data_IF_772459830267
#
_entry.id   IF_772459830267
#
_cell.length_a   1.000
_cell.length_b   1.000
_cell.length_c   1.000
_cell.angle_alpha   90.00
_cell.angle_beta   90.00
_cell.angle_gamma   90.00
#
_symmetry.space_group_name_H-M   'P 1'
#
loop_
_entity.id
_entity.type
_entity.pdbx_description
1 polymer ?
#
# COMPACT_ATOMS: atom_id res chain seq x y z
N UNK A 1 21.91 1.69 3.04
CA UNK A 1 21.89 2.78 4.14
C UNK A 1 22.66 3.26 4.67
N UNK A 2 23.56 4.80 5.17
CA UNK A 2 24.08 4.67 6.12
C UNK A 2 22.81 5.29 7.40
N UNK A 3 22.87 4.03 7.83
CA UNK A 3 21.65 4.10 8.98
C UNK A 3 22.56 4.80 10.34
N UNK A 4 22.47 6.43 11.02
CA UNK A 4 22.84 6.83 11.68
C UNK A 4 24.49 7.62 11.64
N UNK A 5 24.45 8.15 10.53
CA UNK A 5 25.78 9.13 10.48
C UNK A 5 25.11 10.37 11.30
N UNK A 6 25.52 9.86 12.98
CA UNK A 6 25.76 10.90 14.45
C UNK A 6 26.10 12.61 13.34
N UNK A 7 25.33 13.10 13.75
CA UNK A 7 25.43 14.89 13.30
C UNK A 7 25.58 15.71 12.32
N UNK A 8 25.41 14.74 10.95
CA UNK A 8 25.10 15.89 9.34
C UNK A 8 23.76 16.26 9.66
N UNK A 9 23.92 16.85 8.50
CA UNK A 9 22.79 17.62 7.92
C UNK A 9 22.26 17.16 6.58
N UNK A 10 21.14 16.82 6.08
CA UNK A 10 20.81 16.54 4.96
C UNK A 10 20.08 17.24 4.52
N UNK A 11 19.99 17.33 3.13
CA UNK A 11 19.13 17.87 1.93
C UNK A 11 18.96 17.40 0.81
N UNK A 12 17.18 17.62 0.39
CA UNK A 12 16.75 16.64 -0.71
C UNK A 12 15.49 18.00 -1.30
N UNK A 13 14.99 17.83 -2.41
CA UNK A 13 13.73 18.02 -3.54
C UNK A 13 12.59 17.62 -2.13
N UNK A 14 11.85 18.59 -2.01
CA UNK A 14 10.46 17.91 -1.61
C UNK A 14 9.54 17.36 -1.78
N UNK A 15 9.29 18.01 -2.69
CA UNK A 15 8.06 18.15 -4.27
C UNK A 15 8.24 17.64 -5.25
N UNK A 16 7.54 16.34 -6.19
CA UNK A 16 8.07 15.78 -7.41
C UNK A 16 8.82 16.40 -8.08
N UNK A 17 9.54 15.94 -8.96
CA UNK A 17 10.51 16.60 -10.08
C UNK A 17 9.54 16.98 -11.31
N UNK A 18 9.55 18.25 -12.25
CA UNK A 18 9.06 19.10 -12.89
C UNK A 18 8.46 20.71 -12.49
N UNK A 19 8.07 21.18 -13.66
CA UNK A 19 7.55 22.60 -13.61
C UNK A 19 6.09 22.76 -12.45
N UNK A 20 6.09 23.49 -11.69
CA UNK A 20 5.52 24.24 -11.26
C UNK A 20 5.60 25.04 -10.14
N UNK A 21 4.19 25.96 -9.52
CA UNK A 21 4.28 26.82 -8.96
C UNK A 21 5.13 27.07 -7.78
N UNK A 22 5.17 26.04 -7.20
CA UNK A 22 6.36 26.21 -5.94
C UNK A 22 6.93 24.48 -5.45
N UNK A 23 8.09 24.25 -5.38
CA UNK A 23 9.08 23.67 -5.19
C UNK A 23 9.35 23.85 -3.84
N UNK A 24 9.79 22.58 -3.26
CA UNK A 24 10.42 22.92 -2.13
C UNK A 24 11.75 22.22 -1.59
N UNK A 25 12.50 22.54 -0.83
CA UNK A 25 13.70 22.11 -0.97
C UNK A 25 14.28 21.58 1.13
N UNK A 26 13.67 20.68 1.48
CA UNK A 26 14.10 20.44 2.90
C UNK A 26 15.12 20.17 3.12
N UNK A 27 16.08 20.30 4.60
CA UNK A 27 17.05 20.41 5.37
C UNK A 27 16.35 19.92 6.60
N UNK A 28 17.51 18.50 7.04
CA UNK A 28 17.28 18.22 8.16
C UNK A 28 18.63 17.84 8.71
N UNK A 29 18.83 17.89 9.88
CA UNK A 29 19.58 18.24 11.39
C UNK A 29 20.55 18.83 11.84
N UNK A 30 21.01 18.69 12.37
CA UNK A 30 21.77 20.04 13.63
C UNK A 30 22.32 21.61 13.05
N UNK A 31 23.06 21.42 11.52
CA UNK A 31 23.39 22.77 11.01
C UNK A 31 21.89 23.08 10.03
N UNK A 32 21.11 22.48 10.25
CA UNK A 32 19.72 23.49 9.38
C UNK A 32 19.60 24.82 9.41
N UNK A 33 19.54 25.32 10.34
CA UNK A 33 19.53 26.89 10.84
C UNK A 33 20.63 27.45 10.02
N UNK A 34 21.64 27.54 10.33
CA UNK A 34 22.52 27.96 9.96
C UNK A 34 22.61 28.16 8.47
N UNK A 35 23.02 26.48 8.10
CA UNK A 35 23.05 26.72 6.14
C UNK A 35 21.86 27.36 5.67
N UNK A 36 20.89 27.52 6.16
CA UNK A 36 19.58 28.21 5.67
C UNK A 36 19.88 29.51 5.94
N UNK A 37 20.50 29.97 6.82
CA UNK A 37 21.34 31.36 7.24
C UNK A 37 22.00 31.92 6.44
N UNK A 38 22.95 30.96 5.84
CA UNK A 38 23.98 31.23 4.60
C UNK A 38 23.16 31.78 3.11
N UNK A 39 21.98 30.79 3.06
CA UNK A 39 21.85 30.78 1.59
C UNK A 39 20.08 31.49 1.62
N UNK A 40 19.74 32.04 2.76
CA UNK A 40 18.15 32.48 2.79
C UNK A 40 18.19 33.96 3.59
N UNK A 41 17.72 35.62 2.94
CA UNK A 41 17.80 35.98 3.83
C UNK A 41 16.45 36.78 3.56
N UNK A 42 15.72 36.84 4.97
CA UNK A 42 14.50 37.62 5.39
C UNK A 42 14.52 39.09 4.68
N UNK A 43 13.42 39.33 4.03
CA UNK A 43 13.15 40.53 3.17
C UNK A 43 13.28 41.78 4.55
N UNK A 44 12.60 41.64 5.17
CA UNK A 44 12.50 42.20 6.93
C UNK A 44 14.14 42.36 7.40
N UNK A 45 14.89 41.88 7.40
CA UNK A 45 16.20 41.84 7.81
C UNK A 45 16.31 41.18 9.40
N UNK A 46 14.76 40.84 9.91
CA UNK A 46 14.81 40.03 11.36
C UNK A 46 15.31 38.35 11.21
N UNK A 47 15.89 38.14 12.26
CA UNK A 47 15.97 36.58 12.55
C UNK A 47 14.43 35.74 12.25
N UNK A 48 14.72 34.71 11.74
CA UNK A 48 12.88 34.08 11.54
C UNK A 48 12.96 33.36 13.01
N UNK A 49 11.67 33.42 13.19
CA UNK A 49 11.33 32.56 14.41
C UNK A 49 10.24 30.83 13.81
N UNK A 50 10.71 30.42 15.05
CA UNK A 50 10.45 28.68 14.56
C UNK A 50 9.01 28.75 14.40
N UNK A 51 8.96 28.03 13.61
CA UNK A 51 7.68 27.49 12.18
C UNK A 51 6.55 28.43 12.42
N UNK A 52 7.60 29.62 11.52
CA UNK A 52 6.97 30.86 10.72
C UNK A 52 7.07 30.86 9.74
N UNK A 53 6.58 31.11 8.55
CA UNK A 53 6.68 30.76 7.76
C UNK A 53 7.29 32.35 7.05
N UNK A 54 8.27 32.89 6.55
CA UNK A 54 9.01 34.00 6.53
C UNK A 54 9.49 34.35 4.94
N UNK A 55 8.90 35.43 4.41
CA UNK A 55 9.40 35.55 2.95
C UNK A 55 10.48 36.17 2.67
N UNK A 56 11.27 36.06 1.91
CA UNK A 56 13.31 36.63 1.49
C UNK A 56 13.07 36.45 0.33
N UNK A 57 14.47 36.28 -0.08
CA UNK A 57 15.56 36.15 -0.68
C UNK A 57 15.91 34.62 -0.52
N UNK A 58 16.89 33.75 -1.80
CA UNK A 58 17.65 33.11 -2.04
C UNK A 58 18.73 34.13 -2.26
N UNK A 59 19.94 33.44 -1.83
CA UNK A 59 20.85 34.23 -2.14
C UNK A 59 22.24 33.60 -2.69
N UNK A 60 23.31 34.42 -3.49
CA UNK A 60 24.64 33.66 -3.28
C UNK A 60 25.73 34.76 -4.06
N UNK A 61 26.88 34.83 -3.35
CA UNK A 61 27.66 35.79 -3.83
C UNK A 61 27.14 37.05 -3.43
N UNK A 62 25.95 37.54 -3.00
CA UNK A 62 25.54 38.65 -2.90
C UNK A 62 24.27 39.05 -3.70
N UNK A 63 24.27 37.71 -4.75
CA UNK A 63 23.01 38.64 -5.77
C UNK A 63 21.90 37.57 -5.54
N UNK A 64 21.00 37.84 -5.91
CA UNK A 64 19.58 37.27 -5.47
C UNK A 64 19.17 36.14 -6.90
N UNK A 65 19.18 35.04 -5.95
CA UNK A 65 18.68 33.55 -6.97
C UNK A 65 17.55 33.57 -7.08
N UNK A 66 16.80 33.69 -6.08
CA UNK A 66 15.04 33.65 -6.69
C UNK A 66 14.34 34.34 -5.15
N UNK A 67 12.98 34.82 -5.46
CA UNK A 67 11.83 35.23 -4.07
C UNK A 67 11.69 33.83 -3.69
N UNK A 68 11.83 33.99 -2.57
CA UNK A 68 11.27 32.38 -1.93
C UNK A 68 10.48 33.10 -0.58
N UNK A 69 10.03 31.94 0.18
CA UNK A 69 9.26 31.64 1.33
C UNK A 69 10.12 30.53 2.29
N UNK A 70 10.60 30.72 3.55
CA UNK A 70 11.26 29.79 4.38
C UNK A 70 11.14 29.57 5.90
N UNK A 71 10.82 28.22 6.21
CA UNK A 71 10.53 28.12 7.43
C UNK A 71 11.50 27.36 8.33
N UNK A 72 11.52 27.67 9.17
CA UNK A 72 12.51 26.57 10.65
C UNK A 72 11.68 25.56 11.18
N UNK A 73 11.99 24.87 11.88
CA UNK A 73 11.32 24.05 12.43
C UNK A 73 12.19 23.33 13.77
N UNK A 74 12.17 23.53 14.67
CA UNK A 74 13.45 23.18 15.50
C UNK A 74 12.61 21.95 16.58
N UNK A 75 14.22 20.91 16.87
CA UNK A 75 13.79 19.89 17.44
C UNK A 75 12.99 19.98 18.64
N UNK A 76 11.98 19.70 19.00
CA UNK A 76 11.95 18.22 18.68
C UNK A 76 10.55 18.27 18.05
N UNK A 77 10.05 19.26 17.55
CA UNK A 77 8.66 19.93 16.77
C UNK A 77 8.43 19.50 15.43
N UNK A 78 9.52 18.65 14.64
CA UNK A 78 9.48 18.77 13.21
C UNK A 78 9.24 17.41 12.82
N UNK A 79 9.68 16.89 11.63
CA UNK A 79 9.06 15.45 10.96
C UNK A 79 9.83 14.47 11.38
N UNK A 80 11.36 14.97 11.52
CA UNK A 80 12.19 14.24 11.73
C UNK A 80 12.22 14.39 13.18
N UNK A 81 12.06 15.04 14.08
CA UNK A 81 12.53 14.82 15.49
C UNK A 81 13.83 15.97 15.29
N UNK A 82 14.74 16.38 14.45
CA UNK A 82 15.56 17.38 14.87
C UNK A 82 15.63 17.97 13.96
N UNK A 83 16.14 19.49 13.87
CA UNK A 83 16.06 20.49 13.43
C UNK A 83 15.65 20.83 12.13
N UNK A 84 14.58 21.26 11.30
CA UNK A 84 14.41 21.13 9.86
C UNK A 84 14.05 22.10 9.30
N UNK A 85 15.02 22.70 8.10
CA UNK A 85 14.71 23.63 7.08
C UNK A 85 13.47 23.84 5.95
N UNK A 86 12.51 24.28 5.84
CA UNK A 86 12.14 24.37 3.99
C UNK A 86 12.41 25.60 3.60
N UNK A 87 12.81 25.57 2.25
CA UNK A 87 12.88 26.89 1.27
C UNK A 87 11.75 26.59 0.27
N UNK A 88 10.43 27.24 -0.10
CA UNK A 88 9.75 27.18 -0.82
C UNK A 88 10.22 28.10 -1.80
N UNK A 89 10.53 27.44 -3.00
CA UNK A 89 10.82 28.22 -4.03
C UNK A 89 10.19 27.99 -5.31
N UNK A 90 10.34 28.92 -6.45
CA UNK A 90 9.81 28.39 -7.54
C UNK A 90 10.30 27.40 -8.12
N UNK A 91 8.89 26.51 -8.88
CA UNK A 91 9.06 25.08 -9.22
C UNK A 91 9.98 25.00 -10.44
N UNK A 92 11.07 25.13 -10.80
CA UNK A 92 11.75 25.24 -12.00
C UNK A 92 12.89 24.27 -11.47
N UNK A 93 13.44 22.72 -11.86
CA UNK A 93 13.98 22.04 -11.66
C UNK A 93 15.62 22.77 -12.03
N UNK A 94 15.88 23.79 -12.62
CA UNK A 94 17.23 23.85 -12.66
C UNK A 94 17.20 24.99 -11.72
N UNK A 95 16.41 25.87 -11.29
CA UNK A 95 16.63 26.37 -9.63
C UNK A 95 16.60 25.30 -8.14
N UNK A 96 15.65 24.37 -8.53
CA UNK A 96 15.51 23.94 -7.44
C UNK A 96 17.25 22.67 -7.35
N UNK A 97 17.51 22.41 -8.05
CA UNK A 97 19.09 22.14 -8.22
C UNK A 97 20.28 22.83 -7.85
N UNK A 98 19.84 24.94 -8.29
CA UNK A 98 20.33 25.38 -7.76
C UNK A 98 20.50 25.43 -6.22
N UNK A 99 19.14 25.87 -5.98
CA UNK A 99 19.45 26.05 -4.38
C UNK A 99 19.88 24.58 -4.03
N UNK A 100 20.05 23.48 -3.91
CA UNK A 100 20.21 21.98 -3.26
C UNK A 100 21.54 22.45 -3.18
N UNK A 101 22.07 22.82 -4.40
CA UNK A 101 23.55 22.73 -4.56
C UNK A 101 24.36 24.12 -3.51
N UNK A 102 23.78 24.64 -3.29
CA UNK A 102 23.74 25.93 -2.01
C UNK A 102 24.11 25.50 -1.23
N UNK A 103 23.10 24.99 -0.90
CA UNK A 103 22.92 24.74 0.88
C UNK A 103 23.67 23.02 0.90
N UNK A 104 24.42 22.51 0.27
CA UNK A 104 25.36 21.47 0.12
C UNK A 104 26.63 22.59 0.16
N UNK A 105 26.95 23.51 -0.34
CA UNK A 105 28.02 24.08 -0.38
C UNK A 105 28.17 24.78 0.88
N UNK A 106 27.18 25.01 1.81
CA UNK A 106 27.32 25.43 3.03
C UNK A 106 26.87 24.56 3.81
N UNK A 107 27.26 23.35 3.70
CA UNK A 107 27.42 22.27 4.83
C UNK A 107 26.77 21.04 4.45
N UNK A 108 25.57 21.23 3.88
CA UNK A 108 24.38 19.78 3.76
C UNK A 108 25.32 18.54 2.94
N UNK A 109 24.52 17.49 2.85
CA UNK A 109 24.76 16.43 2.54
C UNK A 109 23.56 16.48 1.44
N UNK A 110 23.71 15.03 0.35
CA UNK A 110 22.27 14.96 -0.58
C UNK A 110 21.79 14.03 0.68
N UNK A 111 20.69 13.87 0.77
CA UNK A 111 19.88 12.97 1.51
C UNK A 111 19.54 11.54 0.60
N UNK A 112 19.81 10.51 1.04
CA UNK A 112 19.25 8.76 0.55
C UNK A 112 18.01 8.80 0.30
N UNK A 113 17.39 7.90 -0.55
CA UNK A 113 15.87 7.47 0.05
C UNK A 113 15.61 6.98 0.84
N UNK A 114 14.06 7.92 1.30
CA UNK A 114 13.77 7.54 2.73
C UNK A 114 14.50 7.98 3.77
N UNK A 115 15.40 8.52 3.66
CA UNK A 115 16.18 9.02 5.02
C UNK A 115 15.35 10.17 5.75
N UNK A 116 14.90 10.97 5.59
CA UNK A 116 13.77 11.93 6.33
C UNK A 116 13.00 11.48 7.10
N UNK A 117 12.73 10.23 6.87
CA UNK A 117 11.00 8.97 6.91
C UNK A 117 12.22 8.11 8.02
N UNK A 118 13.18 7.55 7.30
CA UNK A 118 14.24 6.86 8.89
C UNK A 118 14.88 7.66 9.81
N UNK A 119 14.60 8.72 9.71
CA UNK A 119 15.62 9.91 10.78
C UNK A 119 13.81 9.60 11.81
N UNK A 120 12.90 10.20 11.15
CA UNK A 120 11.59 10.15 12.01
C UNK A 120 11.27 9.03 12.75
N UNK A 121 11.51 7.84 12.18
CA UNK A 121 11.79 6.31 12.92
C UNK A 121 12.58 5.81 14.16
N UNK A 122 14.07 6.34 13.42
CA UNK A 122 15.06 6.54 14.48
C UNK A 122 15.22 7.18 15.77
N UNK A 123 14.51 8.54 15.38
CA UNK A 123 14.04 9.61 16.48
C UNK A 123 12.71 9.39 17.35
N UNK A 124 11.75 8.33 16.98
CA UNK A 124 10.96 7.67 17.81
C UNK A 124 9.59 8.57 17.31
N UNK A 125 9.82 9.41 16.44
CA UNK A 125 8.51 10.13 16.30
C UNK A 125 7.11 8.73 15.27
N UNK A 126 7.64 7.89 14.64
CA UNK A 126 6.83 7.33 14.10
C UNK A 126 7.42 5.91 14.20
N UNK A 127 6.87 4.75 13.95
CA UNK A 127 7.18 3.50 14.22
C UNK A 127 7.46 2.55 12.63
N UNK A 128 7.72 1.37 12.43
CA UNK A 128 8.09 1.50 10.96
C UNK A 128 6.78 0.78 10.45
N UNK A 129 5.55 0.59 10.95
CA UNK A 129 4.71 0.64 10.18
C UNK A 129 3.66 1.48 9.94
N UNK A 130 4.15 2.50 10.70
CA UNK A 130 3.53 3.87 10.38
C UNK A 130 4.68 4.85 9.04
N UNK A 131 5.84 4.76 8.73
CA UNK A 131 6.87 4.32 7.97
C UNK A 131 5.92 4.12 6.85
N UNK A 132 5.96 2.83 6.88
CA UNK A 132 5.31 2.20 5.37
C UNK A 132 4.20 2.84 5.16
N UNK A 133 3.35 3.22 6.04
CA UNK A 133 1.97 3.92 5.89
C UNK A 133 2.07 5.02 4.98
N UNK A 134 3.09 5.80 5.22
CA UNK A 134 3.59 7.43 4.43
C UNK A 134 3.38 6.92 3.06
N UNK A 135 4.06 6.02 2.80
CA UNK A 135 4.80 5.53 1.33
C UNK A 135 3.48 5.58 0.98
N UNK A 136 2.36 4.22 1.12
CA UNK A 136 0.99 4.11 0.90
C UNK A 136 0.14 5.27 0.63
N UNK A 137 0.29 5.84 1.49
CA UNK A 137 -0.50 7.33 0.96
C UNK A 137 0.00 8.32 0.03
N UNK A 138 1.34 8.20 0.10
CA UNK A 138 1.50 9.17 -1.18
C UNK A 138 1.16 8.37 -2.67
N UNK A 139 1.17 6.88 -2.76
CA UNK A 139 1.08 6.09 -3.91
C UNK A 139 -0.42 5.90 -3.48
N UNK A 140 -1.44 6.18 -3.12
CA UNK A 140 -2.80 6.11 -2.90
C UNK A 140 -3.82 6.28 -4.04
N UNK A 141 -3.51 4.93 -5.07
CA UNK A 141 -4.48 5.54 -6.32
C UNK A 141 -6.12 5.66 -6.16
N UNK A 142 -6.41 5.37 -4.42
CA UNK A 142 -8.00 5.26 -4.58
C UNK A 142 -8.36 5.93 -3.21
N UNK A 143 -9.51 6.45 -3.27
CA UNK A 143 -9.61 6.87 -1.51
C UNK A 143 -9.42 6.02 -0.34
N UNK A 144 -9.86 4.61 -0.82
CA UNK A 144 -9.87 3.69 0.18
C UNK A 144 -8.76 3.02 0.24
N UNK A 145 -7.55 3.20 -0.57
CA UNK A 145 -5.92 2.75 0.31
C UNK A 145 -6.11 3.74 0.45
N UNK A 146 -5.99 5.11 0.43
CA UNK A 146 -5.36 6.99 1.60
C UNK A 146 -6.16 6.13 2.57
N UNK A 147 -7.97 6.02 2.83
CA UNK A 147 -8.29 5.86 4.45
C UNK A 147 -7.38 4.49 5.15
N UNK A 148 -7.04 3.10 4.50
CA UNK A 148 -6.54 2.46 4.82
C UNK A 148 -5.01 2.80 5.51
N UNK A 149 -4.43 3.75 4.19
CA UNK A 149 -2.88 4.16 4.47
C UNK A 149 -3.39 5.76 5.56
N UNK A 150 -4.16 5.95 6.03
CA UNK A 150 -4.14 7.22 7.35
C UNK A 150 -4.67 6.05 8.66
N UNK A 151 -5.38 5.31 8.58
CA UNK A 151 -5.80 4.26 9.91
C UNK A 151 -4.14 3.99 10.33
N UNK A 152 -3.85 3.24 9.21
CA UNK A 152 -2.00 3.16 9.53
C UNK A 152 -1.40 3.53 9.98
N UNK A 153 -1.36 4.63 9.67
CA UNK A 153 -0.12 6.19 9.85
C UNK A 153 -0.88 6.56 11.43
N UNK A 154 -1.98 6.38 12.05
CA UNK A 154 -2.90 6.65 12.84
C UNK A 154 -2.53 5.48 14.15
N UNK A 155 -1.58 4.44 13.67
CA UNK A 155 -1.29 3.26 14.50
C UNK A 155 -2.14 2.44 15.08
N UNK A 156 -2.88 2.38 13.71
CA UNK A 156 -4.35 1.04 14.05
C UNK A 156 -3.08 -0.23 14.07
N UNK A 157 -2.37 -0.78 13.19
CA UNK A 157 -1.10 -1.85 13.04
C UNK A 157 -0.77 -1.95 14.40
N UNK A 158 -0.31 -0.85 14.75
CA UNK A 158 1.29 -0.85 15.96
C UNK A 158 0.03 -1.15 17.06
N UNK A 159 -1.07 -0.95 17.37
CA UNK A 159 -1.71 -1.16 18.49
C UNK A 159 -2.54 -2.53 18.20
N UNK A 160 -2.77 -3.03 17.53
CA UNK A 160 -2.90 -4.45 17.05
C UNK A 160 -1.43 -5.30 17.50
N UNK A 161 -0.64 -5.15 16.85
CA UNK A 161 0.71 -5.81 17.46
C UNK A 161 1.12 -5.86 18.79
N UNK A 162 0.99 -4.51 19.32
CA UNK A 162 1.45 -4.07 20.95
C UNK A 162 0.46 -5.38 21.27
N UNK A 163 -0.73 -5.02 21.42
CA UNK A 163 -1.77 -5.83 22.49
C UNK A 163 -1.03 -6.99 22.18
N UNK A 164 -1.50 -7.93 20.93
CA UNK A 164 -0.32 -9.41 21.14
C UNK A 164 0.25 -9.40 21.63
N UNK A 165 1.87 -8.47 21.68
CA UNK A 165 2.83 -8.44 22.42
C UNK A 165 2.82 -8.60 24.00
N UNK A 166 2.32 -7.57 23.79
CA UNK A 166 1.60 -7.53 25.53
C UNK A 166 1.18 -8.96 26.10
N UNK A 167 0.44 -9.39 25.55
CA UNK A 167 -0.12 -10.58 26.19
C UNK A 167 0.63 -11.90 26.41
N UNK A 168 1.45 -11.89 25.05
CA UNK A 168 2.84 -13.00 24.87
C UNK A 168 3.74 -12.71 26.25
N UNK A 169 3.86 -11.26 26.28
CA UNK A 169 4.93 -11.19 27.64
C UNK A 169 4.20 -11.66 29.01
N UNK A 170 3.18 -11.48 29.01
CA UNK A 170 2.11 -11.50 29.98
C UNK A 170 2.57 -13.51 30.40
N UNK A 171 2.18 -14.05 29.42
CA UNK A 171 2.34 -15.62 29.54
C UNK A 171 3.46 -16.35 29.29
N UNK A 172 5.01 -15.41 28.79
CA UNK A 172 6.50 -16.11 28.81
C UNK A 172 6.75 -15.37 30.71
N UNK A 173 6.07 -14.48 31.20
CA UNK A 173 6.69 -14.02 32.88
C UNK A 173 5.47 -15.09 33.98
N UNK A 174 4.24 -15.30 33.22
CA UNK A 174 3.48 -16.63 33.86
C UNK A 174 4.61 -18.11 33.66
N UNK A 175 5.24 -18.25 33.01
CA UNK A 175 5.78 -19.39 32.72
C UNK A 175 7.22 -19.43 33.22
N UNK A 176 7.83 -18.19 33.22
CA UNK A 176 9.22 -17.93 33.90
C UNK A 176 8.86 -18.19 35.63
N UNK A 177 7.26 -17.84 36.20
CA UNK A 177 7.01 -17.44 37.53
C UNK A 177 6.96 -19.23 38.02
N UNK A 178 6.10 -20.16 36.98
CA UNK A 178 6.25 -21.47 37.26
C UNK A 178 7.13 -22.50 37.54
N UNK A 179 8.60 -21.63 36.75
CA UNK A 179 9.41 -22.72 36.50
C UNK A 179 10.14 -22.29 38.05
N UNK A 180 10.84 -20.79 38.57
CA UNK A 180 11.24 -20.34 39.25
C UNK A 180 10.84 -20.47 40.55
N UNK A 181 9.19 -21.01 40.96
CA UNK A 181 8.29 -20.66 41.85
C UNK A 181 7.59 -22.25 42.13
N UNK A 182 8.11 -23.35 41.82
CA UNK A 182 6.96 -24.59 41.52
C UNK A 182 6.37 -24.66 42.71
N UNK A 183 6.45 -24.56 43.78
CA UNK A 183 5.69 -24.48 45.10
C UNK A 183 4.40 -23.73 45.59
N UNK A 184 4.48 -22.75 44.98
CA UNK A 184 3.90 -21.28 44.88
C UNK A 184 2.93 -21.36 43.71
N UNK A 185 3.27 -21.51 42.32
CA UNK A 185 2.66 -21.55 41.01
C UNK A 185 2.38 -23.20 39.93
N UNK A 186 1.40 -23.54 40.08
CA UNK A 186 0.78 -24.46 39.93
C UNK A 186 1.25 -25.13 38.25
N UNK A 187 1.88 -25.42 37.95
CA UNK A 187 2.88 -26.23 36.63
C UNK A 187 1.61 -26.26 35.40
N UNK A 188 0.27 -27.27 36.03
CA UNK A 188 -0.33 -27.53 35.01
C UNK A 188 -1.62 -26.89 34.70
N UNK A 189 -1.90 -25.87 36.01
CA UNK A 189 -2.59 -24.54 35.80
C UNK A 189 -2.18 -23.89 34.49
N UNK A 190 -0.90 -23.65 34.67
CA UNK A 190 0.29 -22.41 34.04
C UNK A 190 0.40 -23.20 32.40
N UNK A 191 0.28 -24.47 32.40
CA UNK A 191 0.40 -24.58 30.94
C UNK A 191 -0.63 -24.71 30.06
N UNK A 192 -1.59 -25.02 31.34
CA UNK A 192 -3.72 -25.14 30.32
C UNK A 192 -3.72 -23.48 30.24
N UNK A 193 -3.29 -22.64 30.68
CA UNK A 193 -3.57 -21.47 30.64
C UNK A 193 -2.72 -20.49 29.74
N UNK A 194 -1.70 -20.91 29.43
CA UNK A 194 -0.77 -20.49 28.05
C UNK A 194 -1.17 -21.04 27.09
N UNK A 195 -1.94 -22.41 27.20
CA UNK A 195 -2.33 -22.68 25.89
C UNK A 195 -3.66 -22.59 25.28
N UNK A 196 -4.20 -22.05 25.97
CA UNK A 196 -5.65 -21.69 25.50
C UNK A 196 -5.52 -20.34 25.09
N UNK A 197 -4.49 -19.71 26.06
CA UNK A 197 -4.13 -18.01 25.27
C UNK A 197 -3.72 -17.80 23.89
N UNK A 198 -2.57 -18.92 23.73
CA UNK A 198 -1.67 -19.07 22.72
C UNK A 198 -2.77 -19.28 21.35
N UNK A 199 -3.54 -20.21 21.63
CA UNK A 199 -4.44 -20.22 20.51
C UNK A 199 -5.17 -19.38 20.10
N UNK A 200 -5.64 -18.19 21.09
CA UNK A 200 -6.56 -17.65 21.20
C UNK A 200 -6.02 -16.10 20.67
N UNK A 201 -4.56 -15.67 20.49
CA UNK A 201 -4.18 -14.89 20.05
C UNK A 201 -3.36 -15.53 18.66
N UNK A 202 -3.32 -16.84 18.55
CA UNK A 202 -2.98 -17.10 17.10
C UNK A 202 -4.12 -16.77 16.23
N UNK A 203 -5.62 -16.97 16.90
CA UNK A 203 -7.03 -16.66 16.10
C UNK A 203 -6.69 -15.67 15.63
N UNK A 204 -6.84 -15.00 16.73
CA UNK A 204 -6.61 -13.40 16.77
C UNK A 204 -5.96 -12.63 15.40
N UNK A 205 -4.64 -13.36 15.58
CA UNK A 205 -3.46 -12.96 14.57
C UNK A 205 -3.86 -13.65 12.97
N UNK A 206 -4.13 -14.77 12.79
CA UNK A 206 -4.81 -15.08 11.40
C UNK A 206 -5.96 -14.50 11.38
N UNK A 207 -7.13 -14.12 11.88
CA UNK A 207 -8.30 -13.46 11.02
C UNK A 207 -7.99 -12.04 11.16
N UNK A 208 -6.70 -11.14 11.49
CA UNK A 208 -6.22 -10.01 11.35
C UNK A 208 -5.99 -10.15 9.84
N UNK A 209 -5.11 -11.23 9.41
CA UNK A 209 -4.82 -11.15 8.38
C UNK A 209 -5.68 -10.85 6.68
N UNK A 210 -5.45 -9.99 6.34
CA UNK A 210 -5.74 -9.78 4.68
C UNK A 210 -5.15 -9.47 3.67
N UNK A 211 -4.27 -10.81 3.47
CA UNK A 211 -3.14 -10.32 1.86
C UNK A 211 -3.77 -10.20 0.64
N UNK A 212 -5.27 -9.99 0.90
CA UNK A 212 -6.13 -10.33 -0.57
C UNK A 212 -6.44 -8.09 -0.35
N UNK A 213 -6.94 -7.64 0.71
CA UNK A 213 -7.10 -6.52 0.72
C UNK A 213 -6.13 -5.66 0.07
N UNK A 214 -5.07 -5.49 0.97
CA UNK A 214 -3.77 -5.08 0.89
C UNK A 214 -3.16 -5.23 -0.54
N UNK A 215 -3.56 -6.20 -1.22
CA UNK A 215 -3.07 -6.38 -2.50
C UNK A 215 -3.48 -5.36 -3.43
N UNK A 216 -5.40 -5.80 -3.10
CA UNK A 216 -6.21 -4.77 -4.33
C UNK A 216 -6.02 -3.33 -4.09
N UNK A 217 -5.41 -2.75 -2.73
CA UNK A 217 -5.43 -1.70 -2.22
C UNK A 217 -4.51 -0.74 -2.78
N UNK A 218 -3.40 -1.69 -2.86
CA UNK A 218 -2.33 -1.48 -3.80
C UNK A 218 -2.15 -1.36 -4.99
N UNK A 219 -2.56 -1.96 -5.63
CA UNK A 219 -2.84 -2.56 -7.20
C UNK A 219 -3.59 -2.13 -7.77
N UNK A 220 -4.66 -2.56 -6.91
CA UNK A 220 -6.06 -2.41 -7.66
C UNK A 220 -6.85 -3.98 -7.99
N UNK A 221 -8.24 -3.49 -8.34
CA UNK A 221 -9.08 -4.93 -8.33
C UNK A 221 -8.77 -5.24 -9.79
N UNK A 222 -8.33 -6.37 -10.04
CA UNK A 222 -7.66 -7.56 -11.25
C UNK A 222 -9.34 -7.83 -12.11
N UNK A 223 -9.79 -7.03 -12.58
CA UNK A 223 -10.96 -7.13 -13.75
C UNK A 223 -10.53 -7.48 -15.37
N UNK A 224 -10.89 -9.02 -15.28
CA UNK A 224 -11.00 -9.30 -16.84
C UNK A 224 -11.79 -9.87 -17.78
N UNK A 225 -12.55 -9.06 -19.22
CA UNK A 225 -13.22 -9.02 -19.64
C UNK A 225 -13.10 -9.95 -20.53
N UNK A 226 -13.76 -11.21 -20.61
CA UNK A 226 -13.87 -12.34 -21.25
C UNK A 226 -14.96 -12.53 -22.54
N UNK A 227 -15.14 -13.07 -23.00
CA UNK A 227 -16.04 -13.80 -24.55
C UNK A 227 -15.05 -13.56 -25.97
N UNK A 228 -16.52 -13.29 -26.90
CA UNK A 228 -16.28 -13.42 -28.28
C UNK A 228 -15.84 -11.74 -28.72
N UNK A 229 -14.87 -11.85 -29.84
CA UNK A 229 -15.02 -10.93 -30.76
C UNK A 229 -16.61 -10.14 -30.88
N UNK A 230 -16.59 -9.16 -30.75
CA UNK A 230 -17.43 -7.95 -31.07
C UNK A 230 -18.81 -8.17 -29.89
N UNK A 231 -18.58 -9.03 -28.90
CA UNK A 231 -19.28 -9.22 -27.70
C UNK A 231 -19.58 -7.83 -26.89
N UNK A 232 -18.86 -6.75 -27.25
CA UNK A 232 -19.33 -5.54 -27.27
C UNK A 232 -18.37 -5.47 -25.62
N UNK A 233 -17.46 -5.91 -25.64
CA UNK A 233 -16.35 -6.10 -24.57
C UNK A 233 -15.41 -4.49 -24.59
N UNK A 234 -15.32 -3.87 -25.86
CA UNK A 234 -14.19 -2.57 -25.97
C UNK A 234 -15.27 -1.53 -26.10
N UNK A 235 -16.58 -1.99 -26.25
CA UNK A 235 -17.34 -0.67 -25.82
C UNK A 235 -17.89 -0.70 -24.35
N UNK A 236 -17.86 -1.71 -23.46
CA UNK A 236 -17.85 -1.11 -22.40
C UNK A 236 -17.02 -1.48 -21.65
N UNK A 237 -15.28 -1.13 -21.95
CA UNK A 237 -14.09 -0.80 -21.24
C UNK A 237 -14.53 0.85 -21.63
N UNK A 238 -14.53 1.21 -23.07
CA UNK A 238 -14.86 2.64 -23.10
C UNK A 238 -15.71 3.48 -22.00
N UNK A 239 -16.90 2.65 -22.00
CA UNK A 239 -18.53 3.10 -20.99
C UNK A 239 -17.61 3.27 -19.78
N UNK A 240 -16.45 2.15 -19.21
CA UNK A 240 -16.36 2.23 -17.91
C UNK A 240 -15.54 3.67 -17.69
N UNK A 241 -14.70 3.36 -18.70
CA UNK A 241 -13.12 4.49 -18.57
C UNK A 241 -13.77 6.17 -18.99
N UNK A 242 -15.01 6.12 -19.68
CA UNK A 242 -15.10 7.63 -20.25
C UNK A 242 -15.98 8.51 -18.63
N UNK A 243 -16.39 7.92 -18.05
CA UNK A 243 -17.33 8.62 -16.76
C UNK A 243 -16.40 8.14 -15.66
N UNK A 244 -15.28 7.39 -15.49
CA UNK A 244 -15.12 7.59 -14.16
C UNK A 244 -12.89 7.69 -14.45
N UNK A 245 -12.58 8.30 -15.50
CA UNK A 245 -11.37 8.56 -15.66
C UNK A 245 -11.18 9.13 -14.47
N UNK A 246 -10.28 8.75 -13.62
CA UNK A 246 -9.32 9.51 -12.29
C UNK A 246 -8.52 9.78 -12.90
N UNK A 247 -7.97 11.14 -12.50
CA UNK A 247 -6.46 11.55 -12.76
C UNK A 247 -5.70 10.36 -12.33
N UNK A 248 -5.18 9.92 -13.45
CA UNK A 248 -4.47 8.23 -13.21
C UNK A 248 -2.84 9.43 -13.02
N UNK A 249 -2.24 9.88 -12.41
CA UNK A 249 -1.04 10.21 -12.23
C UNK A 249 -0.04 9.35 -12.89
N UNK A 250 0.68 9.07 -14.06
CA UNK A 250 1.27 7.67 -14.01
C UNK A 250 2.70 7.86 -13.15
N UNK A 251 2.22 6.82 -12.47
CA UNK A 251 3.34 6.63 -11.63
C UNK A 251 4.19 5.94 -12.45
N UNK A 252 5.74 6.40 -12.88
CA UNK A 252 6.67 5.86 -13.34
C UNK A 252 7.02 4.05 -13.06
N UNK A 253 6.72 3.27 -14.06
CA UNK A 253 6.87 1.97 -13.29
C UNK A 253 5.90 1.10 -13.06
N UNK A 254 4.67 1.17 -12.93
CA UNK A 254 3.58 0.19 -13.17
C UNK A 254 2.53 0.46 -14.63
N UNK A 255 3.44 0.95 -15.34
CA UNK A 255 2.84 0.64 -17.18
C UNK A 255 3.94 -0.06 -17.85
N UNK A 256 3.94 -1.46 -17.35
CA UNK A 256 4.86 -2.39 -18.60
C UNK A 256 3.48 -3.89 -19.81
N UNK A 257 2.44 -3.72 -19.20
CA UNK A 257 1.77 -4.29 -20.04
C UNK A 257 0.53 -3.18 -20.60
N UNK A 258 0.75 -3.15 -21.76
CA UNK A 258 0.17 -2.23 -22.86
C UNK A 258 -1.63 -2.28 -22.79
N UNK A 259 -1.96 -2.99 -21.93
CA UNK A 259 -3.36 -3.41 -22.19
C UNK A 259 -4.52 -3.57 -20.95
N UNK A 260 -3.67 -2.93 -20.30
CA UNK A 260 -4.70 -2.67 -18.86
C UNK A 260 -4.44 -1.05 -18.26
N UNK A 261 -5.89 -1.32 -18.26
CA UNK A 261 -6.72 0.41 -18.06
C UNK A 261 -7.00 0.32 -16.81
N UNK A 262 -6.42 1.74 -15.82
CA UNK A 262 -7.25 1.82 -14.77
C UNK A 262 -8.10 3.18 -14.52
N UNK A 263 -8.90 2.35 -13.84
CA UNK A 263 -10.52 3.54 -13.57
C UNK A 263 -10.75 3.25 -12.25
N UNK A 264 -11.49 4.49 -11.14
CA UNK A 264 -11.45 4.40 -9.93
C UNK A 264 -12.80 4.40 -10.00
N UNK A 265 -14.17 3.32 -9.50
CA UNK A 265 -15.05 3.29 -9.42
C UNK A 265 -15.74 3.05 -7.56
N UNK A 266 -16.14 4.41 -7.62
CA UNK A 266 -16.89 3.89 -6.33
C UNK A 266 -15.66 4.22 -5.16
N UNK A 267 -14.23 4.43 -4.90
CA UNK A 267 -13.20 4.54 -4.06
C UNK A 267 -12.70 3.96 -4.32
N UNK A 268 -12.64 2.57 -4.95
CA UNK A 268 -12.11 1.17 -5.49
C UNK A 268 -11.31 1.68 -6.66
N UNK A 269 -9.72 1.68 -7.31
CA UNK A 269 -9.04 1.30 -7.75
C UNK A 269 -9.37 -0.50 -8.63
N UNK A 270 -9.80 -0.13 -9.88
CA UNK A 270 -9.80 -1.26 -10.92
C UNK A 270 -9.51 -1.17 -12.08
N UNK A 271 -8.41 -1.76 -12.26
CA UNK A 271 -7.40 -2.06 -13.28
C UNK A 271 -8.22 -3.38 -14.34
N UNK A 272 -8.67 -2.77 -15.57
CA UNK A 272 -9.32 -3.47 -16.80
C UNK A 272 -8.38 -4.01 -17.89
N UNK A 273 -9.32 -5.12 -17.85
CA UNK A 273 -8.20 -6.18 -19.17
C UNK A 273 -8.86 -6.05 -19.82
N UNK A 274 -8.87 -6.44 -21.14
CA UNK A 274 -9.76 -6.74 -22.38
C UNK A 274 -8.62 -7.42 -23.48
N UNK A 275 -9.59 -8.79 -23.22
CA UNK A 275 -8.59 -10.61 -23.65
C UNK A 275 -8.63 -9.92 -25.06
N UNK A 276 -9.76 -9.27 -26.05
CA UNK A 276 -9.78 -9.39 -26.87
C UNK A 276 -8.38 -8.32 -27.94
N UNK A 277 -8.03 -7.52 -27.29
CA UNK A 277 -7.08 -6.53 -27.36
C UNK A 277 -5.88 -7.68 -27.78
N UNK A 278 -6.13 -9.01 -27.24
CA UNK A 278 -4.57 -9.29 -26.91
C UNK A 278 -4.44 -10.31 -28.28
N UNK A 279 -5.49 -10.36 -29.57
CA UNK A 279 -5.61 -11.14 -30.37
C UNK A 279 -5.22 -10.81 -31.04
N UNK A 280 -4.66 -9.61 -31.67
CA UNK A 280 -4.30 -8.96 -33.12
C UNK A 280 -2.75 -9.61 -33.62
N UNK A 281 -3.19 -10.21 -34.73
CA UNK A 281 -2.53 -10.63 -36.18
C UNK A 281 -0.93 -11.53 -36.65
N UNK A 282 -1.17 -12.52 -36.72
CA UNK A 282 -0.06 -13.19 -37.18
C UNK A 282 0.20 -14.02 -36.25
N UNK A 283 0.62 -15.25 -36.99
CA UNK A 283 0.74 -16.55 -36.33
C UNK A 283 1.75 -17.16 -35.22
N UNK A 284 2.69 -16.08 -34.79
CA UNK A 284 3.73 -16.10 -34.16
C UNK A 284 3.21 -14.80 -32.87
N UNK A 285 2.43 -14.16 -33.35
CA UNK A 285 1.70 -13.06 -32.51
C UNK A 285 0.84 -13.58 -31.51
N UNK A 286 -0.38 -14.33 -32.27
CA UNK A 286 -1.55 -15.03 -32.09
C UNK A 286 -1.20 -15.80 -30.12
N UNK A 287 0.07 -16.55 -30.70
CA UNK A 287 0.13 -17.20 -29.58
C UNK A 287 0.64 -16.29 -28.20
N UNK A 288 1.49 -15.72 -28.55
CA UNK A 288 2.09 -14.88 -27.41
C UNK A 288 0.67 -14.19 -26.78
N UNK A 289 -0.49 -13.51 -27.70
CA UNK A 289 -1.62 -13.15 -27.41
C UNK A 289 -2.64 -13.93 -26.25
N UNK A 290 -2.72 -15.37 -27.04
CA UNK A 290 -3.61 -16.37 -25.98
C UNK A 290 -2.62 -16.32 -24.77
N UNK A 291 -1.93 -16.72 -24.77
CA UNK A 291 -0.58 -17.10 -23.42
C UNK A 291 -0.65 -15.57 -22.41
N UNK A 292 -0.63 -14.80 -22.69
CA UNK A 292 -1.07 -13.64 -22.39
C UNK A 292 -2.22 -13.29 -21.58
N UNK A 293 -3.63 -13.41 -22.59
CA UNK A 293 -4.87 -13.62 -22.14
C UNK A 293 -5.18 -14.65 -20.97
N UNK A 294 -4.61 -15.79 -20.97
CA UNK A 294 -4.73 -17.29 -19.88
C UNK A 294 -3.56 -16.28 -18.51
N UNK A 295 -2.82 -15.78 -18.62
CA UNK A 295 -1.86 -15.37 -17.64
C UNK A 295 -3.39 -14.14 -17.07
N UNK A 296 -3.64 -13.59 -17.78
CA UNK A 296 -4.51 -12.29 -17.23
C UNK A 296 -5.63 -12.85 -16.50
N UNK A 297 -6.14 -13.85 -16.94
CA UNK A 297 -7.31 -14.77 -16.73
C UNK A 297 -7.07 -15.79 -15.25
N UNK A 298 -6.01 -16.40 -15.08
CA UNK A 298 -5.37 -17.04 -13.86
C UNK A 298 -5.01 -15.41 -13.15
N UNK A 299 -4.69 -14.61 -13.25
CA UNK A 299 -4.02 -13.51 -12.26
C UNK A 299 -5.50 -12.57 -11.83
N UNK A 300 -6.75 -12.62 -12.49
CA UNK A 300 -8.03 -11.82 -12.24
C UNK A 300 -8.55 -12.19 -10.79
N UNK A 301 -8.97 -11.47 -10.40
CA UNK A 301 -9.91 -11.38 -9.13
C UNK A 301 -11.02 -11.64 -9.10
N UNK A 302 -11.84 -10.57 -10.38
CA UNK A 302 -12.98 -10.50 -11.25
C UNK A 302 -12.79 -11.27 -12.61
N UNK A 303 -13.60 -12.43 -13.39
CA UNK A 303 -13.85 -12.52 -14.27
C UNK A 303 -14.43 -12.28 -15.13
N UNK A 304 -15.14 -11.25 -15.95
CA UNK A 304 -16.63 -10.94 -16.08
C UNK A 304 -16.65 -11.46 -17.89
N UNK A 305 -17.84 -12.34 -17.68
CA UNK A 305 -17.96 -12.86 -19.39
C UNK A 305 -19.07 -11.91 -19.64
N UNK A 306 -19.12 -11.67 -20.85
CA UNK A 306 -19.40 -10.28 -21.82
C UNK A 306 -19.86 -11.37 -22.82
N UNK A 307 -21.17 -11.48 -22.99
CA UNK A 307 -22.20 -11.99 -23.94
C UNK A 307 -23.19 -10.99 -24.88
N UNK A 308 -23.20 -11.08 -26.52
CA UNK A 308 -24.47 -10.19 -26.52
C UNK A 308 -25.69 -10.79 -26.41
N UNK A 309 -26.50 -10.19 -25.98
CA UNK A 309 -27.61 -10.66 -25.54
C UNK A 309 -28.82 -10.73 -27.32
N UNK A 310 -28.28 -10.01 -28.54
CA UNK A 310 -29.15 -10.65 -29.24
C UNK A 310 -28.56 -11.40 -30.24
N UNK A 311 -27.81 -12.32 -29.71
CA UNK A 311 -27.44 -13.56 -30.41
C UNK A 311 -27.77 -14.44 -29.74
N UNK A 312 -27.98 -16.19 -30.03
CA UNK A 312 -28.06 -16.98 -29.20
C UNK A 312 -27.18 -17.75 -28.98
N UNK A 313 -26.80 -18.69 -28.05
CA UNK A 313 -25.46 -18.87 -27.57
C UNK A 313 -25.74 -20.35 -28.11
N UNK A 314 -24.05 -19.96 -28.84
CA UNK A 314 -23.48 -21.55 -29.67
C UNK A 314 -22.86 -22.27 -29.25
N UNK A 315 -22.21 -23.69 -29.81
CA UNK A 315 -21.27 -24.25 -29.42
C UNK A 315 -19.89 -23.72 -28.96
N UNK A 316 -19.57 -22.48 -30.16
CA UNK A 316 -18.38 -21.55 -29.67
C UNK A 316 -18.34 -21.18 -28.83
N UNK A 317 -19.41 -21.11 -28.27
CA UNK A 317 -19.60 -19.95 -26.55
C UNK A 317 -19.15 -21.25 -25.50
N UNK A 318 -20.02 -22.11 -25.99
CA UNK A 318 -19.84 -22.81 -25.09
C UNK A 318 -18.40 -23.54 -25.19
N UNK A 319 -17.55 -23.39 -26.21
CA UNK A 319 -15.94 -23.68 -26.26
C UNK A 319 -15.21 -22.82 -25.80
N UNK A 320 -15.22 -21.61 -25.47
CA UNK A 320 -14.76 -20.62 -25.13
C UNK A 320 -15.04 -20.38 -23.81
N UNK A 321 -16.17 -20.75 -22.84
CA UNK A 321 -16.56 -20.85 -21.83
C UNK A 321 -15.64 -22.52 -21.20
N UNK A 322 -15.72 -23.05 -21.60
CA UNK A 322 -14.71 -24.28 -21.28
C UNK A 322 -13.47 -23.71 -20.29
N UNK A 323 -13.39 -24.20 -18.96
CA UNK A 323 -12.66 -23.57 -18.32
C UNK A 323 -12.70 -22.39 -17.58
N UNK A 324 -13.83 -21.41 -18.57
CA UNK A 324 -13.63 -19.98 -17.62
C UNK A 324 -14.62 -19.95 -16.62
N UNK A 325 -14.55 -19.85 -15.65
CA UNK A 325 -15.40 -19.60 -13.99
C UNK A 325 -15.36 -18.60 -14.00
N UNK A 326 -16.63 -17.73 -14.64
CA UNK A 326 -16.94 -16.39 -14.50
C UNK A 326 -17.39 -15.95 -13.33
N UNK A 327 -17.49 -14.90 -12.60
CA UNK A 327 -18.06 -14.10 -11.45
C UNK A 327 -18.99 -13.40 -11.80
N UNK A 328 -19.19 -13.00 -12.64
CA UNK A 328 -20.22 -12.57 -12.91
C UNK A 328 -20.44 -12.63 -15.02
N UNK A 329 -21.66 -12.68 -15.25
CA UNK A 329 -22.44 -12.46 -16.53
C UNK A 329 -23.10 -11.35 -17.02
N UNK A 330 -22.34 -10.50 -18.15
CA UNK A 330 -22.37 -8.89 -18.61
C UNK A 330 -23.54 -9.20 -19.70
N UNK A 331 -24.43 -9.03 -20.11
CA UNK A 331 -25.26 -9.49 -21.54
C UNK A 331 -25.69 -7.66 -22.04
N UNK A 332 -24.62 -7.74 -22.67
CA UNK A 332 -24.36 -6.68 -24.04
C UNK A 332 -25.20 -6.27 -24.37
N UNK A 333 -25.87 -5.17 -25.22
CA UNK A 333 -26.85 -4.67 -26.79
C UNK A 333 -27.49 -5.16 -26.33
N UNK A 334 -28.11 -4.87 -25.08
CA UNK A 334 -29.68 -4.84 -23.77
C UNK A 334 -30.37 -3.64 -24.82
N UNK A 335 -30.15 -2.70 -25.69
CA UNK A 335 -31.32 -2.19 -26.47
C UNK A 335 -31.82 -3.04 -27.96
N UNK A 336 -31.37 -4.23 -28.22
CA UNK A 336 -31.67 -4.91 -29.15
C UNK A 336 -32.36 -6.24 -28.90
N UNK A 337 -33.52 -6.78 -29.35
CA UNK A 337 -34.56 -7.83 -29.01
C UNK A 337 -33.42 -9.21 -28.42
N UNK A 338 -33.40 -9.44 -27.41
CA UNK A 338 -33.01 -10.81 -26.19
C UNK A 338 -32.84 -12.12 -27.22
N UNK A 339 -32.03 -13.05 -27.87
CA UNK A 339 -32.30 -13.74 -28.61
C UNK A 339 -31.96 -14.84 -27.44
N UNK A 340 -31.28 -14.63 -26.47
CA UNK A 340 -30.50 -15.70 -25.51
C UNK A 340 -31.69 -15.83 -24.27
N UNK A 341 -32.55 -16.63 -23.59
CA UNK A 341 -33.23 -16.97 -22.57
C UNK A 341 -32.63 -16.85 -21.42
N UNK A 342 -33.50 -16.39 -20.36
CA UNK A 342 -32.96 -16.55 -18.89
C UNK A 342 -32.72 -18.44 -18.24
N UNK A 343 -33.44 -18.88 -18.85
CA UNK A 343 -33.54 -20.33 -18.52
C UNK A 343 -32.06 -21.24 -19.07
N UNK A 344 -31.68 -20.70 -20.68
CA UNK A 344 -30.44 -21.13 -21.24
C UNK A 344 -28.92 -20.61 -20.12
N UNK A 345 -29.33 -19.20 -19.69
CA UNK A 345 -28.39 -19.02 -19.20
C UNK A 345 -27.98 -19.26 -17.59
N UNK A 346 -29.35 -20.27 -17.04
CA UNK A 346 -29.09 -20.43 -15.69
C UNK A 346 -28.64 -21.63 -15.90
N UNK A 347 -28.82 -22.35 -16.85
CA UNK A 347 -28.53 -23.95 -17.31
C UNK A 347 -26.86 -23.66 -17.68
N UNK A 348 -26.17 -23.09 -18.22
CA UNK A 348 -25.29 -22.91 -18.97
C UNK A 348 -24.29 -22.20 -17.35
N UNK A 349 -24.78 -21.35 -16.62
CA UNK A 349 -23.82 -20.48 -15.79
C UNK A 349 -25.21 -20.65 -14.04
N UNK A 350 -24.81 -21.68 -13.82
CA UNK A 350 -25.89 -21.79 -12.45
C UNK A 350 -25.53 -21.11 -11.39
N UNK A 351 -26.12 -20.54 -10.32
CA UNK A 351 -25.89 -19.12 -9.46
C UNK A 351 -24.61 -17.96 -9.47
N UNK A 352 -24.42 -17.71 -11.10
CA UNK A 352 -23.64 -16.89 -11.25
C UNK A 352 -24.58 -15.53 -11.44
N UNK A 353 -24.68 -14.48 -11.10
CA UNK A 353 -25.06 -13.25 -10.98
C UNK A 353 -24.81 -12.64 -12.77
N UNK A 354 -26.13 -12.03 -12.80
CA UNK A 354 -26.09 -11.62 -14.63
C UNK A 354 -26.47 -9.96 -13.76
N UNK A 355 -26.48 -9.32 -15.45
CA UNK A 355 -26.73 -8.00 -15.92
C UNK A 355 -26.53 -7.96 -16.89
N UNK A 356 -27.58 -7.11 -17.66
CA UNK A 356 -27.91 -6.64 -18.95
C UNK A 356 -27.43 -5.21 -18.76
N UNK A 357 -26.25 -4.85 -19.65
CA UNK A 357 -25.95 -3.70 -19.92
C UNK A 357 -26.21 -2.49 -21.48
N UNK A 358 -26.77 -1.62 -21.52
CA UNK A 358 -26.22 -0.94 -22.81
C UNK A 358 -24.96 0.28 -23.10
N UNK A 359 -24.12 -0.37 -22.91
CA UNK A 359 -22.85 0.73 -22.82
C UNK A 359 -23.38 2.08 -23.53
N UNK A 360 -23.34 1.90 -25.13
CA UNK A 360 -23.88 3.41 -25.59
C UNK A 360 -24.53 4.68 -24.94
N UNK A 361 -25.94 3.43 -24.62
CA UNK A 361 -26.83 4.31 -23.56
C UNK A 361 -26.56 4.85 -22.73
N UNK A 362 -25.46 4.01 -22.06
CA UNK A 362 -25.30 4.04 -20.43
C UNK A 362 -26.30 3.22 -19.24
N UNK A 363 -27.38 2.06 -19.90
CA UNK A 363 -28.19 1.71 -19.39
C UNK A 363 -27.39 0.41 -18.36
N UNK A 364 -27.98 0.35 -16.95
CA UNK A 364 -27.32 -0.68 -16.25
C UNK A 364 -26.20 -0.48 -16.02
N UNK A 365 -25.10 0.51 -16.29
CA UNK A 365 -23.63 0.68 -16.35
C UNK A 365 -23.44 0.93 -14.26
N UNK A 366 -24.55 1.46 -13.92
CA UNK A 366 -24.42 1.74 -12.44
C UNK A 366 -24.60 -0.05 -11.94
N UNK A 367 -25.20 -0.42 -12.31
CA UNK A 367 -25.31 -1.89 -11.57
C UNK A 367 -23.94 -2.78 -11.75
N UNK A 368 -23.53 -2.30 -12.76
CA UNK A 368 -22.30 -3.01 -13.37
C UNK A 368 -21.31 -2.47 -12.28
N UNK A 369 -20.90 -0.96 -12.05
CA UNK A 369 -20.07 -0.76 -11.17
C UNK A 369 -20.20 -1.27 -9.63
N UNK A 370 -21.58 -1.18 -9.46
CA UNK A 370 -21.91 -1.71 -8.18
C UNK A 370 -21.18 -3.24 -7.97
N UNK A 371 -21.79 -4.21 -8.78
CA UNK A 371 -21.14 -5.33 -9.19
C UNK A 371 -19.77 -5.76 -9.30
N UNK A 372 -18.99 -5.00 -9.87
CA UNK A 372 -17.32 -5.19 -9.92
C UNK A 372 -17.23 -4.55 -8.44
N UNK A 373 -17.74 -3.25 -7.51
CA UNK A 373 -17.08 -3.39 -6.37
C UNK A 373 -17.13 -4.22 -5.27
N UNK A 374 -18.70 -4.74 -5.47
CA UNK A 374 -19.00 -5.96 -4.33
C UNK A 374 -17.73 -7.24 -4.58
N UNK A 375 -17.02 -7.44 -5.41
CA UNK A 375 -15.94 -8.86 -5.40
C UNK A 375 -14.95 -7.56 -4.69
N UNK A 376 -14.08 -6.49 -4.52
CA UNK A 376 -13.57 -5.83 -4.14
C UNK A 376 -13.82 -6.29 -2.03
N UNK A 377 -12.57 -6.84 -1.24
CA UNK A 377 -12.78 -7.15 0.06
C UNK A 377 -13.49 -5.57 0.39
N UNK A 378 -14.89 -5.86 1.55
CA UNK A 378 -15.15 -4.69 2.65
C UNK A 378 -14.58 -4.01 3.63
N UNK A 379 -14.58 -2.63 3.60
CA UNK A 379 -13.94 -1.75 3.64
C UNK A 379 -14.24 -2.47 5.44
N UNK A 380 -13.21 -2.99 6.35
CA UNK A 380 -13.52 -3.13 7.87
C UNK A 380 -13.80 -2.03 8.66
N UNK A 381 -14.92 -1.42 9.09
CA UNK A 381 -14.82 -0.14 9.69
C UNK A 381 -14.53 -0.75 10.90
N UNK A 382 -13.84 -0.44 11.47
CA UNK A 382 -12.76 0.06 12.76
C UNK A 382 -11.95 -1.35 12.95
N UNK A 383 -11.40 -2.41 12.28
CA UNK A 383 -10.62 -3.37 12.16
C UNK A 383 -9.12 -3.21 12.25
N UNK A 384 -8.17 -3.12 12.47
CA UNK A 384 -6.66 -3.11 11.92
C UNK A 384 -6.45 -4.36 11.37
N UNK A 385 -6.41 -4.29 9.97
CA UNK A 385 -5.65 -5.80 8.70
C UNK A 385 -4.24 -5.52 9.08
N UNK A 386 -3.90 -6.67 9.08
CA UNK A 386 -2.45 -6.88 8.36
C UNK A 386 -2.70 -7.17 7.13
N UNK A 387 -2.29 -6.46 5.91
CA UNK A 387 -2.48 -6.31 4.78
C UNK A 387 -1.43 -6.73 4.08
N UNK A 388 -0.49 -6.07 4.47
CA UNK A 388 0.82 -5.75 3.70
C UNK A 388 1.35 -7.35 3.66
N UNK A 389 2.37 -7.59 2.93
CA UNK A 389 2.59 -8.70 3.07
C UNK A 389 4.13 -9.34 3.86
N UNK A 390 5.17 -8.25 3.79
CA UNK A 390 6.00 -8.08 5.33
C UNK A 390 5.35 -8.16 6.58
N UNK A 391 3.83 -7.48 7.04
CA UNK A 391 2.86 -8.30 7.86
C UNK A 391 2.46 -9.50 8.35
N UNK A 392 1.95 -9.40 6.81
CA UNK A 392 1.21 -10.91 6.68
C UNK A 392 2.32 -11.89 7.22
N UNK A 393 3.38 -12.18 6.75
CA UNK A 393 4.72 -12.63 6.84
C UNK A 393 4.83 -12.89 8.36
N UNK A 394 5.30 -11.90 8.81
CA UNK A 394 5.65 -12.06 10.01
C UNK A 394 4.60 -12.13 11.39
N UNK A 395 3.52 -11.83 10.86
CA UNK A 395 2.56 -12.34 11.95
C UNK A 395 1.95 -14.20 11.59
N UNK A 396 2.41 -14.26 10.17
CA UNK A 396 2.23 -16.29 9.87
C UNK A 396 3.80 -16.92 10.94
N UNK A 397 4.87 -16.10 11.21
CA UNK A 397 5.81 -17.18 11.81
C UNK A 397 5.37 -16.46 13.01
N UNK A 398 4.74 -16.14 13.67
CA UNK A 398 4.57 -15.43 15.11
C UNK A 398 3.15 -16.68 15.09
N UNK A 399 2.26 -17.06 14.44
CA UNK A 399 1.44 -17.72 15.00
C UNK A 399 2.24 -19.23 14.36
N UNK A 400 3.07 -19.77 13.29
CA UNK A 400 3.74 -20.98 13.80
C UNK A 400 4.36 -21.45 15.08
N UNK A 401 5.37 -19.86 15.37
CA UNK A 401 5.82 -20.47 16.78
C UNK A 401 5.21 -20.08 17.98
N UNK A 402 3.91 -19.82 18.41
CA UNK A 402 2.71 -20.03 19.31
C UNK A 402 2.46 -20.97 19.06
N UNK A 403 1.90 -22.05 17.72
CA UNK A 403 1.57 -22.90 17.68
C UNK A 403 2.15 -24.47 17.98
N UNK A 404 3.53 -24.30 18.05
CA UNK A 404 5.11 -24.59 18.31
C UNK A 404 4.83 -24.92 20.37
N UNK A 405 4.48 -23.78 20.84
CA UNK A 405 4.17 -23.82 22.05
C UNK A 405 3.43 -24.87 23.07
N UNK A 406 2.21 -24.02 21.94
CA UNK A 406 1.09 -25.36 21.65
C UNK A 406 1.45 -26.80 22.04
N UNK A 407 2.37 -27.00 21.16
CA UNK A 407 2.55 -28.26 20.95
C UNK A 407 3.16 -29.19 21.94
N UNK A 408 4.56 -28.02 22.32
CA UNK A 408 5.13 -28.47 23.43
C UNK A 408 4.73 -28.47 24.59
N UNK A 409 3.46 -28.17 24.97
CA UNK A 409 2.84 -27.96 26.10
C UNK A 409 2.20 -29.45 25.90
N UNK A 410 1.30 -30.03 25.43
CA UNK A 410 0.49 -31.00 24.82
C UNK A 410 0.90 -32.34 24.59
N UNK A 411 2.54 -32.16 24.31
CA UNK A 411 3.25 -33.09 24.30
C UNK A 411 4.13 -33.17 25.71
N UNK A 412 3.94 -32.58 26.87
CA UNK A 412 4.33 -32.70 28.08
C UNK A 412 6.09 -32.35 28.03
N UNK A 413 6.55 -31.35 27.45
CA UNK A 413 7.65 -30.72 27.63
C UNK A 413 7.98 -29.91 28.78
N UNK A 414 9.15 -30.10 29.06
CA UNK A 414 9.39 -28.97 30.27
C UNK A 414 9.02 -27.10 29.73
N UNK A 415 8.61 -26.39 30.77
CA UNK A 415 7.73 -25.11 30.43
C UNK A 415 9.07 -24.14 29.76
N UNK A 416 9.97 -24.27 30.25
CA UNK A 416 11.55 -23.77 29.46
C UNK A 416 11.48 -23.77 28.13
N UNK A 417 11.21 -24.33 27.84
CA UNK A 417 11.10 -24.79 25.93
C UNK A 417 9.74 -24.09 25.10
N UNK A 418 9.22 -23.75 25.68
CA UNK A 418 7.79 -23.09 25.55
C UNK A 418 8.17 -21.45 25.42
N UNK A 419 9.12 -21.23 26.29
CA UNK A 419 8.99 -19.80 26.40
C UNK A 419 10.42 -19.43 25.39
N UNK A 420 10.96 -20.61 25.20
CA UNK A 420 11.95 -19.66 23.48
C UNK A 420 10.96 -19.59 22.48
N UNK A 421 9.85 -20.69 22.02
CA UNK A 421 8.77 -20.55 21.16
C UNK A 421 8.21 -18.87 21.28
N UNK A 422 7.63 -18.78 22.59
CA UNK A 422 6.77 -17.51 22.89
C UNK A 422 8.03 -16.21 22.51
N UNK A 423 9.34 -16.25 22.94
CA UNK A 423 10.33 -15.20 22.16
C UNK A 423 10.23 -15.18 21.34
N UNK A 424 10.49 -16.08 20.07
CA UNK A 424 10.61 -16.17 18.35
C UNK A 424 9.45 -15.55 17.90
N UNK A 425 8.23 -15.60 18.95
CA UNK A 425 6.80 -14.87 18.46
C UNK A 425 6.80 -13.29 18.71
N UNK A 426 7.36 -13.37 19.78
CA UNK A 426 7.69 -11.61 20.04
C UNK A 426 8.27 -11.30 19.02
N UNK A 427 9.61 -11.76 18.68
CA UNK A 427 10.45 -11.34 17.72
C UNK A 427 10.24 -11.10 16.39
N UNK A 428 8.56 -12.13 16.23
CA UNK A 428 8.40 -11.82 14.37
C UNK A 428 7.61 -11.06 14.62
N UNK A 429 6.92 -10.65 15.79
CA UNK A 429 5.49 -9.72 15.73
C UNK A 429 6.50 -8.15 16.01
N UNK A 430 7.50 -8.09 16.54
CA UNK A 430 8.45 -6.57 16.67
C UNK A 430 9.02 -6.51 15.46
N UNK A 431 9.28 -7.69 13.98
CA UNK A 431 9.53 -6.99 13.23
C UNK A 431 8.64 -5.98 12.61
N UNK A 432 7.45 -6.17 12.83
CA UNK A 432 6.29 -5.21 12.44
C UNK A 432 6.28 -3.80 12.36
N UNK A 433 6.29 -3.58 14.11
CA UNK A 433 6.46 -1.99 14.41
C UNK A 433 8.23 -1.70 14.41
N UNK A 434 9.29 -2.68 14.54
CA UNK A 434 10.20 -2.23 14.12
C UNK A 434 11.68 -2.13 15.76
N UNK A 435 10.56 -2.60 16.94
CA UNK A 435 10.62 -3.21 18.28
C UNK A 435 12.20 -4.15 17.77
N UNK A 436 12.19 -4.64 17.44
CA UNK A 436 13.14 -6.17 17.01
C UNK A 436 13.66 -5.55 15.71
N UNK A 437 14.89 -4.89 15.70
CA UNK A 437 15.57 -4.10 14.53
C UNK A 437 16.08 -5.09 13.59
N UNK A 438 16.34 -5.07 12.27
CA UNK A 438 17.27 -6.05 11.09
C UNK A 438 17.65 -4.62 10.09
N UNK A 439 18.62 -4.29 10.67
CA UNK A 439 19.23 -3.05 9.47
C UNK A 439 18.59 -4.01 7.72
N UNK A 440 18.52 -5.20 7.71
CA UNK A 440 17.81 -5.69 6.19
C UNK A 440 16.79 -5.33 6.27
N UNK A 441 15.92 -5.36 6.59
CA UNK A 441 14.03 -4.55 7.09
C UNK A 441 14.54 -3.50 6.75
N UNK A 442 15.07 -2.46 7.63
CA UNK A 442 15.36 -1.24 7.33
C UNK A 442 15.29 -0.74 5.80
N UNK A 443 16.41 -1.68 5.37
CA UNK A 443 16.81 -1.05 3.59
C UNK A 443 15.64 -1.44 3.19
N UNK A 444 15.32 -2.41 3.13
CA UNK A 444 14.26 -3.18 2.05
C UNK A 444 13.04 -1.49 2.09
N UNK A 445 12.74 -1.51 3.45
CA UNK A 445 11.85 -0.63 3.80
C UNK A 445 11.93 0.84 2.97
N UNK A 446 12.83 1.46 3.34
CA UNK A 446 13.22 2.58 2.86
C UNK A 446 14.06 2.94 1.38
N UNK A 447 14.45 2.22 1.12
CA UNK A 447 14.93 2.25 -0.39
C UNK A 447 13.82 2.14 -1.17
N UNK A 448 12.48 1.30 -0.90
CA UNK A 448 11.19 1.84 -1.64
C UNK A 448 10.76 3.18 -1.81
N UNK A 449 11.43 4.13 -0.85
CA UNK A 449 10.86 5.63 -0.74
C UNK A 449 11.65 6.74 -1.76
N UNK A 450 10.82 7.59 -2.42
CA UNK A 450 11.86 8.87 -2.70
C UNK A 450 12.34 9.29 -2.25
N UNK A 451 13.67 9.85 -2.55
CA UNK A 451 14.63 10.76 -2.01
C UNK A 451 14.02 12.24 -1.91
N UNK A 452 14.13 12.62 -0.37
CA UNK A 452 12.82 13.69 0.07
C UNK A 452 12.19 13.30 0.80
N UNK A 453 12.10 12.36 1.34
CA UNK A 453 10.66 11.86 2.37
C UNK A 453 11.47 10.74 3.10
#
# INVERSE_FOLDING_TARGET
MRIGSDGDTIVARATPPGEGGVAIVRLSGPASEEILGRVFVPQNGRPMKNRRLTFGHVVHGGAVVDEAMAVLMRAPLSYTREDVAEIQCHGSDALVQRIVRLTMDAGARMAEPGEFTCRAFLNGRIDLSQAEAVMRMIRAGSERAMRSAVRQLEGGVSAFVREARQEIIALTAALAAAVDFPDEVEETETAAHVRARCLEIQRRLADGCDPRAGRIEDEGLRVVLAGRPNAGKSSLLNALLREDRAIVTEIPGTTRDTLTEAVQIDGVRVCLTDTAGLRETGDAVERIGVERARKALDQADVRLLVLDASRALDGEDAQALMGLSPHAVVLTKGDLPAAVSDEELSAAFPGVPRLTVCAPRGEGMDALRRLIVSFAPEAEEGGASLSQARHVEAAGRACASLGDAVRAIDDGMPLDLCAVDLSAALDALGEITGETMNEAILDEVFSRFCVGK
#
